data_IF_760476826899
#
_entry.id   IF_760476826899
#
_cell.length_a   1.000
_cell.length_b   1.000
_cell.length_c   1.000
_cell.angle_alpha   90.00
_cell.angle_beta   90.00
_cell.angle_gamma   90.00
#
_symmetry.space_group_name_H-M   'P 1'
#
loop_
_entity.id
_entity.type
_entity.pdbx_description
1 polymer ?
#
# COMPACT_ATOMS: atom_id res chain seq x y z
N UNK A 1 5.18 -0.42 28.51
CA UNK A 1 4.59 0.28 27.38
C UNK A 1 3.89 1.36 28.53
N UNK A 2 4.05 2.10 27.86
CA UNK A 2 2.68 3.31 28.59
C UNK A 2 0.87 2.67 28.66
N UNK A 3 0.86 2.07 29.18
CA UNK A 3 -1.23 1.58 29.47
C UNK A 3 -1.67 2.41 28.84
N UNK A 4 -2.29 1.77 27.56
CA UNK A 4 -3.35 3.22 26.98
C UNK A 4 -3.56 3.12 25.98
N UNK A 5 -2.24 3.09 24.97
CA UNK A 5 -2.39 3.31 23.35
C UNK A 5 -2.76 1.89 22.59
N UNK A 6 -4.21 2.14 22.73
CA UNK A 6 -4.58 1.12 21.54
C UNK A 6 -4.08 1.36 19.92
N UNK A 7 -3.39 0.29 19.34
CA UNK A 7 -2.36 0.09 17.91
C UNK A 7 -3.62 -0.36 17.00
N UNK A 8 -3.86 0.75 15.96
CA UNK A 8 -5.11 0.86 15.40
C UNK A 8 -5.22 -0.62 14.31
N UNK A 9 -3.90 -0.98 14.23
CA UNK A 9 -3.70 -2.19 13.20
C UNK A 9 -3.67 -3.59 14.01
N UNK A 10 -3.91 -3.38 15.32
CA UNK A 10 -4.46 -4.10 16.12
C UNK A 10 -5.88 -4.14 16.61
N UNK A 11 -6.80 -3.46 15.98
CA UNK A 11 -8.21 -3.18 16.18
C UNK A 11 -9.06 -3.68 15.40
N UNK A 12 -8.29 -4.11 13.86
CA UNK A 12 -8.96 -4.27 12.85
C UNK A 12 -9.23 -6.05 13.11
N UNK A 13 -10.49 -6.23 12.44
CA UNK A 13 -10.71 -7.82 12.48
C UNK A 13 -10.23 -7.70 10.79
N UNK A 14 -8.77 -8.87 11.20
CA UNK A 14 -8.44 -9.31 9.91
C UNK A 14 -9.27 -10.12 8.82
N UNK A 15 -10.15 -10.75 9.70
CA UNK A 15 -10.95 -11.73 9.24
C UNK A 15 -12.70 -11.83 8.74
N UNK A 16 -13.10 -10.28 9.01
CA UNK A 16 -14.41 -9.66 8.26
C UNK A 16 -13.84 -8.80 7.52
N UNK A 17 -12.63 -8.05 7.21
CA UNK A 17 -11.89 -7.42 5.87
C UNK A 17 -12.14 -8.19 4.44
N UNK A 18 -12.34 -7.47 3.61
CA UNK A 18 -12.09 -8.07 1.93
C UNK A 18 -11.42 -7.48 1.15
N UNK A 19 -10.14 -8.37 0.76
CA UNK A 19 -8.58 -7.73 0.20
C UNK A 19 -9.31 -8.04 -1.42
N UNK A 20 -8.62 -7.33 -2.51
CA UNK A 20 -8.04 -6.36 -2.39
C UNK A 20 -8.46 -5.12 -2.02
N UNK A 21 -8.10 -3.99 -1.11
CA UNK A 21 -8.67 -2.53 -0.77
C UNK A 21 -8.00 -1.61 -0.45
N UNK A 22 -8.46 -0.54 -0.01
CA UNK A 22 -7.82 0.57 0.49
C UNK A 22 -8.76 1.42 1.24
N UNK A 23 -8.26 1.46 2.16
CA UNK A 23 -8.78 1.69 4.26
C UNK A 23 -8.17 3.05 4.91
N UNK A 24 -9.19 3.94 4.85
CA UNK A 24 -8.35 5.00 5.63
C UNK A 24 -7.80 4.79 7.27
N UNK A 25 -6.65 4.09 7.74
CA UNK A 25 -6.04 3.75 8.90
C UNK A 25 -5.96 4.94 9.92
N UNK A 26 -5.67 6.27 9.55
CA UNK A 26 -5.69 6.98 10.73
C UNK A 26 -5.81 8.38 10.00
N UNK A 27 -5.98 9.64 10.50
CA UNK A 27 -5.93 11.15 10.24
C UNK A 27 -4.84 11.78 11.60
N UNK A 28 -4.40 12.44 11.35
CA UNK A 28 -3.45 13.02 12.50
C UNK A 28 -3.05 14.41 11.97
N UNK A 29 -3.80 15.62 12.42
CA UNK A 29 -3.36 16.83 12.28
C UNK A 29 -2.28 17.14 13.15
N UNK A 30 -1.24 17.89 12.69
CA UNK A 30 -0.43 18.98 13.23
C UNK A 30 -0.92 20.45 14.13
N UNK A 31 0.21 20.88 14.74
CA UNK A 31 -0.12 21.98 15.43
C UNK A 31 -0.48 23.23 14.66
N UNK A 32 0.07 23.35 13.44
CA UNK A 32 -0.10 24.07 12.60
C UNK A 32 -1.68 24.23 11.21
N UNK A 33 -1.89 23.18 11.41
CA UNK A 33 -3.43 22.61 10.60
C UNK A 33 -3.09 21.28 9.31
N UNK A 34 -1.69 20.96 9.69
CA UNK A 34 -1.46 20.03 8.30
C UNK A 34 -2.07 18.96 8.49
N UNK A 35 -2.75 17.80 7.62
CA UNK A 35 -2.89 17.07 7.90
C UNK A 35 -1.92 15.64 7.65
N UNK A 36 -2.15 14.80 8.17
CA UNK A 36 -1.22 13.37 7.59
C UNK A 36 -2.39 12.35 7.26
N UNK A 37 -2.52 11.68 6.41
CA UNK A 37 -3.43 10.34 6.67
C UNK A 37 -2.85 9.27 5.95
N UNK A 38 -3.55 8.33 7.04
CA UNK A 38 -2.70 6.98 6.70
C UNK A 38 -3.69 6.12 6.20
N UNK A 39 -3.41 5.28 5.09
CA UNK A 39 -4.18 4.35 4.13
C UNK A 39 -3.39 2.83 4.40
N UNK A 40 -4.60 1.81 4.70
CA UNK A 40 -4.46 0.71 4.22
C UNK A 40 -4.59 0.21 3.23
N UNK A 41 -3.38 -0.01 2.27
CA UNK A 41 -3.37 -0.51 0.82
C UNK A 41 -3.77 -2.26 0.70
N UNK A 42 -4.01 -2.82 1.27
CA UNK A 42 -4.39 -4.18 0.88
C UNK A 42 -4.65 -4.72 0.09
N UNK A 43 -3.54 -5.74 -0.43
CA UNK A 43 -3.11 -6.28 -1.42
C UNK A 43 -3.94 -7.97 -1.99
N UNK A 44 -4.49 -8.90 -0.84
CA UNK A 44 -4.15 -9.63 -0.95
C UNK A 44 -4.72 -10.21 0.68
N UNK A 45 -6.03 -10.99 0.79
CA UNK A 45 -6.83 -11.42 1.79
C UNK A 45 -5.62 -12.13 2.89
N UNK A 46 -5.87 -11.45 4.29
CA UNK A 46 -5.20 -11.46 5.30
C UNK A 46 -5.85 -13.30 6.11
N UNK A 47 -4.36 -13.89 6.33
CA UNK A 47 -4.10 -15.02 6.82
C UNK A 47 -4.82 -16.19 5.48
N UNK A 48 -5.15 -15.69 4.39
CA UNK A 48 -5.22 -16.50 3.08
C UNK A 48 -3.77 -16.85 2.27
N UNK A 49 -3.28 -15.20 2.02
CA UNK A 49 -2.21 -15.43 0.90
C UNK A 49 -1.24 -14.17 1.58
N UNK A 50 0.10 -14.45 0.92
CA UNK A 50 0.92 -13.46 1.15
C UNK A 50 1.89 -13.36 -0.36
N UNK A 51 2.20 -11.87 -0.45
CA UNK A 51 2.80 -11.39 -1.50
C UNK A 51 4.52 -12.48 -1.18
N UNK A 52 4.81 -13.04 -2.49
CA UNK A 52 6.37 -13.34 -1.91
C UNK A 52 7.19 -12.25 -1.83
N UNK A 53 8.32 -12.10 -0.44
CA UNK A 53 9.21 -11.24 0.06
C UNK A 53 9.49 -10.47 -1.61
N UNK A 54 10.11 -11.08 -2.98
CA UNK A 54 11.26 -10.73 -4.21
C UNK A 54 10.07 -10.37 -4.47
N UNK A 55 8.94 -10.53 -5.08
CA UNK A 55 7.76 -9.95 -5.65
C UNK A 55 7.27 -8.77 -4.35
N UNK A 56 6.90 -8.57 -3.63
CA UNK A 56 6.88 -7.56 -2.78
C UNK A 56 7.68 -6.85 -2.73
N UNK A 57 9.15 -6.97 -3.07
CA UNK A 57 10.26 -6.11 -2.84
C UNK A 57 9.79 -4.97 -4.64
N UNK A 58 10.13 -5.80 -5.19
CA UNK A 58 9.75 -5.12 -6.79
C UNK A 58 8.32 -4.59 -6.91
N UNK A 59 7.24 -5.05 -6.49
CA UNK A 59 6.37 -3.88 -6.52
C UNK A 59 6.73 -2.73 -5.72
N UNK A 60 7.51 -2.89 -4.40
CA UNK A 60 7.57 -1.75 -3.64
C UNK A 60 8.39 -0.39 -4.35
N UNK A 61 9.69 -1.06 -5.12
CA UNK A 61 10.37 -0.05 -5.56
C UNK A 61 9.61 0.25 -6.79
N UNK A 62 8.69 -0.44 -7.77
CA UNK A 62 8.10 0.24 -8.92
C UNK A 62 6.76 1.03 -8.72
N UNK A 63 6.05 0.64 -7.51
CA UNK A 63 4.73 1.33 -7.19
C UNK A 63 5.08 2.46 -6.17
N UNK A 64 5.98 2.69 -5.40
CA UNK A 64 7.14 3.96 -5.05
C UNK A 64 6.82 5.30 -5.85
N UNK A 65 7.00 5.34 -7.62
CA UNK A 65 7.01 6.07 -8.55
C UNK A 65 5.93 6.00 -9.13
N UNK A 66 4.92 4.82 -9.53
CA UNK A 66 3.87 4.54 -9.99
C UNK A 66 2.32 5.64 -9.56
N UNK A 67 2.92 5.44 -7.91
CA UNK A 67 1.80 5.02 -7.35
C UNK A 67 2.07 7.10 -6.96
N UNK A 68 3.10 7.83 -6.91
CA UNK A 68 3.40 9.15 -6.78
C UNK A 68 2.47 10.09 -7.54
N UNK A 69 2.82 9.60 -9.27
CA UNK A 69 2.11 10.06 -10.54
C UNK A 69 1.11 9.74 -10.37
N UNK A 70 0.42 9.04 -9.95
CA UNK A 70 -1.10 8.49 -10.48
C UNK A 70 -1.99 8.99 -9.38
N UNK A 71 -1.42 9.53 -8.07
CA UNK A 71 -2.30 10.31 -7.39
C UNK A 71 -1.93 11.86 -7.21
N UNK A 72 -0.82 12.28 -7.94
CA UNK A 72 -0.75 13.55 -8.08
C UNK A 72 -1.51 13.80 -9.20
N UNK A 73 -2.56 13.25 -10.35
CA UNK A 73 -3.24 13.41 -11.36
C UNK A 73 -4.79 13.43 -10.72
N UNK A 74 -4.82 13.20 -9.38
CA UNK A 74 -6.02 13.17 -9.23
C UNK A 74 -6.85 14.14 -7.67
N UNK A 75 -5.19 14.20 -6.71
CA UNK A 75 -5.61 15.09 -5.79
C UNK A 75 -3.63 15.84 -5.05
N UNK A 76 -3.55 16.79 -5.09
CA UNK A 76 -2.47 17.59 -4.74
C UNK A 76 -1.99 17.23 -3.86
N UNK A 77 -2.05 16.36 -2.99
CA UNK A 77 -1.81 15.68 -1.56
C UNK A 77 -0.39 14.62 -2.25
N UNK A 78 0.29 15.02 -1.07
CA UNK A 78 2.11 14.64 -1.20
C UNK A 78 2.24 13.07 -1.05
N UNK A 79 2.63 12.19 -1.13
CA UNK A 79 2.98 10.96 -0.89
C UNK A 79 4.14 10.75 0.14
N UNK A 80 4.46 10.77 1.30
CA UNK A 80 5.67 10.31 2.10
C UNK A 80 6.03 9.63 2.22
N UNK A 81 5.29 8.30 2.27
CA UNK A 81 5.95 7.06 2.69
C UNK A 81 5.10 6.09 1.57
N UNK A 82 5.51 5.09 1.43
CA UNK A 82 4.28 3.66 0.64
C UNK A 82 5.37 2.42 0.98
N UNK A 83 5.04 1.99 2.31
CA UNK A 83 6.08 0.64 2.73
C UNK A 83 5.48 -0.59 2.75
N UNK A 84 6.03 -1.32 2.61
CA UNK A 84 5.02 -3.00 2.67
C UNK A 84 5.34 -3.40 3.91
N UNK A 85 3.82 -3.83 4.64
CA UNK A 85 3.26 -4.26 6.01
C UNK A 85 4.62 -6.11 5.96
N UNK A 86 4.66 -5.87 7.29
CA UNK A 86 5.45 -6.71 7.96
C UNK A 86 4.74 -8.67 7.31
N UNK A 87 3.89 -8.54 7.46
CA UNK A 87 2.78 -9.55 7.14
C UNK A 87 2.50 -9.93 5.89
N UNK A 88 3.34 -9.00 4.83
CA UNK A 88 3.58 -8.91 3.37
C UNK A 88 1.78 -9.32 2.50
N UNK A 89 1.09 -8.84 3.28
CA UNK A 89 -0.44 -8.49 2.82
C UNK A 89 -0.94 -7.56 1.81
N UNK A 90 0.25 -6.18 1.85
CA UNK A 90 -0.33 -5.12 1.08
C UNK A 90 1.17 -3.93 1.48
N UNK A 91 0.50 -2.56 1.70
CA UNK A 91 1.14 -1.78 1.80
C UNK A 91 0.72 -0.72 2.75
N UNK A 92 1.42 0.17 3.82
CA UNK A 92 0.71 1.18 3.83
C UNK A 92 1.10 2.43 3.54
N UNK A 93 0.39 3.55 3.38
CA UNK A 93 0.45 4.73 2.54
C UNK A 93 0.31 5.64 3.74
N UNK A 94 1.47 6.96 3.60
CA UNK A 94 1.13 7.73 4.40
C UNK A 94 1.21 8.91 3.23
N UNK A 95 0.25 9.81 3.49
CA UNK A 95 0.44 10.81 2.52
C UNK A 95 -0.29 12.39 3.71
N UNK A 96 0.79 13.54 3.05
CA UNK A 96 0.71 14.87 3.66
C UNK A 96 -1.06 15.61 3.09
N UNK A 97 -2.33 15.22 3.25
CA UNK A 97 -3.23 15.83 3.08
C UNK A 97 -3.99 14.94 3.09
N UNK A 98 -5.24 14.93 2.73
CA UNK A 98 -6.64 13.97 2.83
C UNK A 98 -7.15 14.00 1.25
N UNK A 99 -6.53 13.28 0.97
CA UNK A 99 -7.18 12.63 -0.63
C UNK A 99 -8.12 11.33 -0.48
N UNK A 100 -9.35 11.55 -0.92
CA UNK A 100 -10.29 10.53 -0.68
C UNK A 100 -9.70 9.38 -0.85
N UNK A 101 -10.71 8.05 -0.11
CA UNK A 101 -10.00 6.78 -0.09
C UNK A 101 -10.22 6.35 -1.65
N UNK A 102 -11.37 6.75 -2.60
CA UNK A 102 -11.78 6.59 -3.98
C UNK A 102 -10.84 7.14 -4.73
N UNK A 103 -9.80 8.50 -4.58
CA UNK A 103 -8.79 8.92 -5.12
C UNK A 103 -7.34 7.94 -5.15
N UNK A 104 -7.41 7.76 -3.89
CA UNK A 104 -6.31 6.66 -3.32
C UNK A 104 -6.08 4.95 -3.98
N UNK A 105 -7.67 4.97 -4.28
CA UNK A 105 -8.09 3.29 -4.90
C UNK A 105 -7.65 3.54 -6.26
N UNK A 106 -8.30 4.80 -7.10
CA UNK A 106 -8.14 4.86 -8.46
C UNK A 106 -6.56 5.37 -8.87
N UNK A 107 -5.81 5.61 -7.93
CA UNK A 107 -4.16 6.07 -7.89
C UNK A 107 -3.38 4.46 -7.70
N UNK A 108 -4.04 3.55 -6.74
CA UNK A 108 -3.38 1.88 -6.48
C UNK A 108 -3.62 1.20 -7.87
N UNK A 109 -4.66 1.34 -8.34
CA UNK A 109 -5.09 0.49 -9.81
C UNK A 109 -4.36 1.09 -10.63
N UNK A 110 -4.21 2.49 -11.36
CA UNK A 110 -3.40 2.94 -12.24
C UNK A 110 -1.96 2.54 -11.74
N UNK A 111 -1.26 2.68 -10.26
CA UNK A 111 0.09 2.22 -10.58
C UNK A 111 0.39 0.79 -11.00
N UNK A 112 -0.79 -0.21 -10.20
CA UNK A 112 -0.61 -2.00 -10.34
C UNK A 112 -0.64 -1.96 -11.60
N UNK A 113 -1.23 -1.01 -12.36
CA UNK A 113 -1.10 -1.57 -14.07
C UNK A 113 -0.15 -1.21 -14.42
N UNK A 114 0.46 0.30 -14.08
CA UNK A 114 1.66 0.14 -14.65
C UNK A 114 2.88 -0.67 -14.01
N UNK A 115 3.00 -1.76 -13.10
CA UNK A 115 3.40 -2.16 -12.51
C UNK A 115 3.73 -3.42 -13.46
N UNK A 116 2.40 -4.19 -14.10
CA UNK A 116 2.36 -5.48 -14.31
C UNK A 116 2.52 -5.22 -15.69
N UNK A 117 1.97 -3.84 -16.88
CA UNK A 117 3.18 -3.65 -17.72
C UNK A 117 4.59 -3.44 -17.76
N UNK A 118 5.10 -2.91 -16.74
CA UNK A 118 6.78 -2.75 -16.33
C UNK A 118 7.59 -3.52 -17.03
N UNK A 119 8.43 -2.72 -18.25
CA UNK A 119 9.44 -3.61 -18.42
C UNK A 119 10.70 -2.36 -18.48
N UNK A 120 12.25 -3.60 -18.72
CA UNK A 120 13.45 -2.84 -18.50
C UNK A 120 13.60 -3.43 -16.76
N UNK A 121 14.53 -2.29 -16.48
CA UNK A 121 14.98 -2.35 -14.90
C UNK A 121 14.18 -1.65 -13.94
N UNK A 122 14.73 -2.84 -12.93
CA UNK A 122 13.76 -2.38 -11.58
C UNK A 122 14.61 -0.89 -11.17
N UNK A 123 13.72 0.37 -10.97
CA UNK A 123 14.55 1.29 -10.28
C UNK A 123 15.25 0.96 -9.04
N UNK A 124 16.53 1.67 -8.47
CA UNK A 124 17.13 1.05 -7.65
C UNK A 124 17.45 -0.32 -7.40
N UNK A 125 17.77 -0.70 -8.00
CA UNK A 125 18.15 -2.37 -8.24
C UNK A 125 19.31 -2.18 -8.48
N UNK A 126 20.13 -2.08 -7.21
CA UNK A 126 21.66 -1.89 -7.20
C UNK A 126 22.01 -2.01 -5.64
N UNK A 127 23.21 -2.48 -5.16
CA UNK A 127 24.08 -2.55 -4.03
C UNK A 127 24.05 -1.05 -3.43
N UNK A 128 24.28 -0.05 -4.71
CA UNK A 128 24.44 1.29 -3.87
C UNK A 128 22.77 2.11 -3.59
N UNK A 129 21.72 1.60 -4.28
CA UNK A 129 20.47 1.81 -3.64
C UNK A 129 19.37 1.19 -3.10
N UNK A 130 19.94 -0.02 -3.01
CA UNK A 130 19.05 -0.74 -2.26
C UNK A 130 19.85 -2.04 -1.21
N UNK A 131 19.12 -1.92 0.19
CA UNK A 131 19.69 -2.87 0.71
C UNK A 131 19.87 -4.42 1.11
N UNK A 132 18.86 -4.81 0.03
CA UNK A 132 18.64 -6.21 -0.40
C UNK A 132 18.51 -6.35 -1.84
N UNK A 133 19.09 -5.68 -2.68
CA UNK A 133 19.42 -5.52 -4.26
C UNK A 133 19.28 -7.12 -5.04
N UNK A 134 19.51 -7.97 -4.54
CA UNK A 134 19.66 -9.22 -5.10
C UNK A 134 18.24 -10.26 -4.76
N UNK A 135 17.22 -9.56 -3.56
CA UNK A 135 15.78 -9.79 -3.67
C UNK A 135 14.63 -9.27 -4.10
N UNK A 136 14.91 -9.56 -5.73
CA UNK A 136 13.82 -9.24 -6.72
C UNK A 136 12.97 -9.86 -7.55
N UNK A 137 11.76 -9.96 -7.86
CA UNK A 137 11.43 -10.80 -9.11
C UNK A 137 10.26 -9.87 -9.43
N UNK A 138 10.98 -9.68 -10.71
CA UNK A 138 9.90 -8.60 -11.92
C UNK A 138 8.63 -9.48 -12.27
N UNK A 139 9.09 -11.00 -12.60
CA UNK A 139 8.10 -11.80 -13.24
C UNK A 139 7.08 -11.74 -11.96
N UNK A 140 7.18 -12.21 -11.20
CA UNK A 140 6.46 -12.42 -9.77
C UNK A 140 5.69 -10.82 -9.10
N UNK A 141 6.13 -10.22 -9.44
CA UNK A 141 5.69 -8.54 -9.28
C UNK A 141 4.79 -8.29 -10.46
N UNK A 142 5.03 -8.58 -11.40
CA UNK A 142 3.84 -8.45 -12.69
C UNK A 142 2.96 -9.52 -12.67
N UNK A 143 2.92 -11.04 -12.20
CA UNK A 143 2.33 -11.43 -11.76
C UNK A 143 0.73 -11.30 -10.70
N UNK A 144 1.96 -11.24 -9.44
CA UNK A 144 0.91 -10.46 -8.40
C UNK A 144 0.07 -9.41 -8.95
N UNK A 145 0.40 -7.89 -9.36
CA UNK A 145 -0.08 -6.92 -10.04
C UNK A 145 -1.34 -7.12 -10.38
N UNK A 146 -1.34 -7.86 -11.53
CA UNK A 146 -2.52 -8.68 -12.52
C UNK A 146 -3.07 -9.54 -11.49
N UNK A 147 -2.94 -10.43 -10.38
CA UNK A 147 -3.80 -11.08 -10.06
C UNK A 147 -4.92 -9.87 -8.58
N UNK A 148 -4.17 -9.34 -8.56
CA UNK A 148 -4.62 -8.03 -7.38
C UNK A 148 -5.58 -7.45 -8.67
N UNK A 149 -5.49 -6.78 -9.48
CA UNK A 149 -6.23 -5.82 -10.09
C UNK A 149 -7.57 -6.84 -10.35
N UNK A 150 -7.69 -8.04 -11.12
CA UNK A 150 -8.09 -9.14 -10.78
C UNK A 150 -9.34 -9.29 -9.70
N UNK A 151 -8.83 -8.93 -8.35
CA UNK A 151 -9.79 -9.05 -7.37
C UNK A 151 -10.93 -8.35 -7.26
N UNK A 152 -10.22 -6.85 -8.00
CA UNK A 152 -11.44 -5.95 -7.99
C UNK A 152 -11.35 -4.51 -6.41
N UNK A 153 -10.59 -3.87 -6.68
CA UNK A 153 -10.12 -2.97 -5.87
C UNK A 153 -11.73 -2.82 -4.70
N UNK A 154 -11.51 -2.21 -3.60
CA UNK A 154 -12.99 -1.57 -2.93
C UNK A 154 -12.42 -0.96 -1.98
N UNK A 155 -13.60 0.44 -1.77
CA UNK A 155 -13.04 1.07 -0.41
C UNK A 155 -13.49 0.13 0.36
N UNK A 156 -12.60 0.00 1.58
CA UNK A 156 -13.04 -0.61 2.92
C UNK A 156 -13.48 -0.04 4.17
N UNK A 157 -14.32 0.03 5.01
CA UNK A 157 -14.50 1.05 5.86
C UNK A 157 -13.98 -0.49 7.36
N UNK A 158 -13.25 0.65 8.28
CA UNK A 158 -12.86 0.04 9.63
C UNK A 158 -13.80 -0.80 9.90
N UNK A 159 -12.80 -2.41 9.92
CA UNK A 159 -14.09 -3.42 10.79
C UNK A 159 -13.54 -3.70 11.91
N UNK A 160 -13.76 -3.28 13.49
CA UNK A 160 -13.32 -3.49 15.03
C UNK A 160 -13.75 -4.44 15.38
N UNK A 161 -12.05 -5.07 16.13
CA UNK A 161 -12.22 -6.33 16.81
C UNK A 161 -13.58 -6.50 18.03
N UNK A 162 -15.03 -6.40 17.83
CA UNK A 162 -15.89 -6.89 18.73
C UNK A 162 -15.37 -8.04 20.07
N UNK A 163 -15.72 -7.07 21.08
CA UNK A 163 -14.95 -7.49 22.62
C UNK A 163 -16.20 -7.98 23.03
#
# INVERSE_FOLDING_TARGET
MRSGRRLESFELDHTKVRAPYVRVAGRYTGERGDVITKYDLRLVQPNRAEVPTAALHTIEHLIAGYFRDALAQRDPSEVVDLSPMGCRTGFYLTVLGEPSAEDVLRAAETALEAVAAHEGEIPGCSEVSCGNWRDHSLPGAKAWAKDVLGGGFIVQETVPIER
#
